data_IF_903006080852
#
_entry.id   IF_903006080852
#
_cell.length_a   1.000
_cell.length_b   1.000
_cell.length_c   1.000
_cell.angle_alpha   90.00
_cell.angle_beta   90.00
_cell.angle_gamma   90.00
#
_symmetry.space_group_name_H-M   'P 1'
#
loop_
_entity.id
_entity.type
_entity.pdbx_description
1 polymer ?
#
# COMPACT_ATOMS: atom_id res chain seq x y z
N UNK A 1 -26.29 7.66 4.26
CA UNK A 1 -26.35 6.22 4.49
C UNK A 1 -26.60 5.06 3.75
N UNK A 2 -27.28 5.18 2.55
CA UNK A 2 -27.39 4.28 1.28
C UNK A 2 -26.31 4.25 0.59
N UNK A 3 -24.83 3.49 1.21
CA UNK A 3 -23.82 2.68 0.39
C UNK A 3 -23.92 2.18 -1.01
N UNK A 4 -24.73 1.57 -0.48
CA UNK A 4 -24.73 0.91 -1.68
C UNK A 4 -26.46 1.02 -2.82
N UNK A 5 -26.81 2.27 -2.22
CA UNK A 5 -28.02 2.91 -3.12
C UNK A 5 -28.27 2.36 -4.75
N UNK A 6 -26.66 3.13 -5.19
CA UNK A 6 -26.70 2.43 -6.78
C UNK A 6 -26.67 0.66 -7.12
N UNK A 7 -26.24 0.04 -6.01
CA UNK A 7 -26.51 -2.04 -5.96
C UNK A 7 -28.20 -2.35 -6.27
N UNK A 8 -29.00 -1.32 -5.88
CA UNK A 8 -30.75 -1.24 -5.98
C UNK A 8 -31.06 -1.51 -4.42
N UNK A 9 -30.13 -1.30 -3.20
CA UNK A 9 -30.72 -1.37 -1.77
C UNK A 9 -31.64 0.09 -1.03
N UNK A 10 -32.61 -0.24 -1.05
CA UNK A 10 -33.93 0.49 -0.32
C UNK A 10 -33.70 0.67 0.69
N UNK A 11 -33.77 1.80 1.35
CA UNK A 11 -33.34 2.25 2.62
C UNK A 11 -34.64 2.13 3.35
N UNK A 12 -35.38 2.90 2.37
CA UNK A 12 -37.18 2.97 3.11
C UNK A 12 -37.98 1.36 3.57
N UNK A 13 -37.39 0.90 2.83
CA UNK A 13 -37.85 -0.69 2.61
C UNK A 13 -37.15 -1.01 4.16
N UNK A 14 -35.92 -1.06 4.20
CA UNK A 14 -35.38 -1.54 5.66
C UNK A 14 -35.48 -0.90 6.96
N UNK A 15 -35.74 0.32 6.78
CA UNK A 15 -36.52 1.07 8.03
C UNK A 15 -38.03 0.67 8.49
N UNK A 16 -38.73 -0.12 7.20
CA UNK A 16 -39.98 -0.30 7.66
C UNK A 16 -39.61 -1.86 8.18
N UNK A 17 -38.89 -2.83 8.20
CA UNK A 17 -38.84 -4.43 8.11
C UNK A 17 -39.55 -3.98 9.91
N UNK A 18 -40.19 -4.84 9.91
CA UNK A 18 -40.90 -5.54 11.99
C UNK A 18 -39.45 -5.79 12.33
N UNK A 19 -38.91 -5.26 12.88
CA UNK A 19 -37.35 -5.73 13.49
C UNK A 19 -37.53 -5.22 14.86
N UNK A 20 -36.75 -5.59 15.77
CA UNK A 20 -35.92 -5.40 17.48
C UNK A 20 -34.90 -4.36 16.57
N UNK A 21 -34.99 -3.36 17.10
CA UNK A 21 -33.85 -2.13 16.60
C UNK A 21 -33.19 -2.21 18.53
N UNK A 22 -31.60 -2.54 18.10
CA UNK A 22 -30.79 -2.50 18.88
C UNK A 22 -29.91 -1.69 18.77
N UNK A 23 -29.15 -0.56 19.30
CA UNK A 23 -28.23 0.34 19.11
C UNK A 23 -26.86 -0.08 20.08
N UNK A 24 -26.00 -0.12 19.54
CA UNK A 24 -24.34 -0.08 20.07
C UNK A 24 -24.01 0.95 20.69
N UNK A 25 -24.43 1.62 21.29
CA UNK A 25 -23.81 2.44 22.08
C UNK A 25 -22.13 2.74 22.22
N UNK A 26 -21.15 2.03 22.45
CA UNK A 26 -19.89 2.09 22.53
C UNK A 26 -19.49 1.84 21.09
N UNK A 27 -18.45 2.68 20.64
CA UNK A 27 -17.79 2.89 19.58
C UNK A 27 -16.28 2.19 20.21
N UNK A 28 -15.46 1.49 19.80
CA UNK A 28 -14.14 0.92 20.15
C UNK A 28 -12.99 1.33 19.17
N UNK A 29 -13.57 1.82 17.98
CA UNK A 29 -13.13 1.97 17.19
C UNK A 29 -12.38 3.64 16.79
N UNK A 30 -13.67 4.65 17.23
CA UNK A 30 -14.00 5.88 16.51
C UNK A 30 -13.22 7.06 17.37
N UNK A 31 -12.28 7.52 17.32
CA UNK A 31 -11.87 8.48 18.34
C UNK A 31 -12.79 9.62 18.72
N UNK A 32 -12.33 10.47 19.95
CA UNK A 32 -13.79 11.50 20.46
C UNK A 32 -13.40 12.67 18.85
N UNK A 33 -12.23 13.44 18.92
CA UNK A 33 -12.43 14.26 17.75
C UNK A 33 -12.98 13.37 16.39
N UNK A 34 -12.83 12.75 16.03
CA UNK A 34 -13.33 11.97 14.41
C UNK A 34 -14.57 12.13 14.72
N UNK A 35 -15.61 11.66 16.00
CA UNK A 35 -16.91 11.43 16.38
C UNK A 35 -17.42 12.65 16.28
N UNK A 36 -16.97 13.91 16.58
CA UNK A 36 -17.44 15.49 16.77
C UNK A 36 -17.26 15.56 15.49
N UNK A 37 -16.45 15.80 14.18
CA UNK A 37 -17.03 15.88 12.90
C UNK A 37 -17.11 14.96 11.97
N UNK A 38 -17.62 13.23 12.58
CA UNK A 38 -19.18 13.30 11.95
C UNK A 38 -20.08 13.24 12.34
N UNK A 39 -20.18 13.83 13.45
CA UNK A 39 -21.96 14.44 14.10
C UNK A 39 -21.89 15.48 13.45
N UNK A 40 -20.95 16.51 13.46
CA UNK A 40 -20.93 17.76 12.42
C UNK A 40 -21.64 17.63 10.78
N UNK A 41 -20.92 16.72 10.65
CA UNK A 41 -20.78 16.21 8.75
C UNK A 41 -22.81 15.68 8.90
N UNK A 42 -23.39 15.01 9.50
CA UNK A 42 -24.48 14.53 10.27
C UNK A 42 -25.48 15.61 10.71
N UNK A 43 -24.94 16.58 11.25
CA UNK A 43 -25.99 17.58 11.44
C UNK A 43 -26.60 18.60 10.06
N UNK A 44 -25.68 18.91 9.00
CA UNK A 44 -26.12 18.93 8.01
C UNK A 44 -26.81 18.48 7.14
N UNK A 45 -27.28 17.05 7.63
CA UNK A 45 -28.18 16.15 6.73
C UNK A 45 -29.77 16.78 7.57
N UNK A 46 -30.82 17.41 6.88
CA UNK A 46 -31.96 17.39 7.11
C UNK A 46 -32.84 16.07 8.17
N UNK A 47 -33.78 16.04 9.43
CA UNK A 47 -33.87 15.25 10.24
C UNK A 47 -34.67 14.15 9.34
N UNK A 48 -35.47 14.34 8.59
CA UNK A 48 -36.32 13.59 7.92
C UNK A 48 -35.47 12.28 7.41
N UNK A 49 -34.12 12.74 6.79
CA UNK A 49 -33.26 11.57 6.04
C UNK A 49 -31.61 11.38 6.75
N UNK A 50 -32.10 11.49 8.08
CA UNK A 50 -31.20 10.72 9.00
C UNK A 50 -32.04 9.86 10.19
N UNK A 51 -31.49 8.39 10.62
CA UNK A 51 -31.78 8.60 12.44
C UNK A 51 -30.60 9.13 12.98
N UNK A 52 -31.03 9.55 14.28
CA UNK A 52 -30.06 10.12 15.16
C UNK A 52 -29.59 8.93 16.28
N UNK A 53 -28.87 8.34 16.02
CA UNK A 53 -27.97 7.73 16.84
C UNK A 53 -27.07 8.58 18.00
N UNK A 54 -27.48 8.13 19.36
CA UNK A 54 -26.95 8.19 19.96
C UNK A 54 -25.42 7.03 20.55
N UNK A 55 -24.24 7.22 20.70
CA UNK A 55 -23.21 6.74 20.71
C UNK A 55 -21.84 7.27 21.76
N UNK A 56 -20.70 6.21 22.15
CA UNK A 56 -19.60 6.99 22.26
C UNK A 56 -18.25 6.94 21.94
N UNK A 57 -17.86 7.76 21.55
CA UNK A 57 -16.51 7.56 21.03
C UNK A 57 -15.49 6.53 21.78
N UNK A 58 -14.35 5.94 21.42
CA UNK A 58 -13.11 5.20 22.44
C UNK A 58 -12.72 6.78 23.23
N UNK A 59 -12.03 5.85 24.33
CA UNK A 59 -11.15 7.17 25.41
C UNK A 59 -10.27 7.47 24.77
N UNK A 60 -9.98 8.12 23.83
CA UNK A 60 -9.28 8.71 22.87
C UNK A 60 -9.57 9.83 22.26
N UNK A 61 -8.99 10.73 22.44
CA UNK A 61 -8.99 12.03 21.31
C UNK A 61 -8.43 11.68 19.95
N UNK A 62 -7.88 11.25 19.49
CA UNK A 62 -7.45 11.07 18.26
C UNK A 62 -6.59 12.24 17.75
N UNK A 63 -6.36 12.66 16.47
CA UNK A 63 -6.18 13.61 15.87
C UNK A 63 -6.73 13.73 14.46
N UNK A 64 -6.91 14.99 14.03
CA UNK A 64 -7.22 15.35 12.60
C UNK A 64 -6.47 16.57 11.86
N UNK A 65 -6.04 16.53 11.18
CA UNK A 65 -5.22 17.16 10.17
C UNK A 65 -5.66 17.32 8.63
N UNK A 66 -5.52 18.91 8.50
CA UNK A 66 -6.09 19.34 7.01
C UNK A 66 -5.01 19.64 6.21
N UNK A 67 -5.24 18.99 5.13
CA UNK A 67 -3.85 19.06 3.95
C UNK A 67 -4.48 19.35 2.67
N UNK A 68 -3.81 20.40 1.96
CA UNK A 68 -4.32 20.54 0.61
C UNK A 68 -4.12 19.05 -0.57
N UNK A 69 -2.44 18.55 -0.04
CA UNK A 69 -2.17 17.76 -1.02
C UNK A 69 -1.81 16.32 -0.31
N UNK A 70 -1.84 15.21 -1.31
CA UNK A 70 -1.25 14.22 -0.37
C UNK A 70 0.29 14.02 -0.14
N UNK A 71 1.13 15.10 -0.63
CA UNK A 71 2.24 15.37 -0.45
C UNK A 71 2.60 16.24 1.01
N UNK A 72 1.47 16.97 1.31
CA UNK A 72 1.68 17.36 2.88
C UNK A 72 1.44 16.11 3.73
N UNK A 73 0.75 15.05 3.54
CA UNK A 73 0.95 14.03 4.90
C UNK A 73 2.04 13.11 5.14
N UNK A 74 2.74 12.72 6.27
CA UNK A 74 3.77 12.14 6.43
C UNK A 74 3.65 10.72 6.07
N UNK A 75 3.61 10.03 4.82
CA UNK A 75 3.06 8.80 4.21
C UNK A 75 4.28 7.86 4.64
N UNK A 76 5.80 8.30 5.09
CA UNK A 76 6.79 7.22 5.14
C UNK A 76 6.59 7.06 6.53
N UNK A 77 5.90 7.53 7.57
CA UNK A 77 5.81 7.35 8.76
C UNK A 77 4.36 6.54 8.76
N UNK A 78 4.54 5.20 9.83
CA UNK A 78 3.20 4.52 10.29
C UNK A 78 2.36 3.49 8.76
N UNK A 79 1.22 3.44 9.75
CA UNK A 79 0.21 2.77 8.36
C UNK A 79 -1.37 3.66 8.27
N UNK A 80 -1.12 3.44 6.67
CA UNK A 80 -2.29 4.77 6.15
C UNK A 80 -3.40 3.77 5.48
N UNK A 81 -4.42 4.30 5.57
CA UNK A 81 -5.34 4.38 4.53
C UNK A 81 -5.88 5.39 3.61
N UNK A 82 -5.78 5.28 2.41
CA UNK A 82 -6.18 6.42 1.69
C UNK A 82 -7.40 6.07 1.22
N UNK A 83 -8.90 7.02 1.60
CA UNK A 83 -9.72 6.29 0.67
C UNK A 83 -10.31 7.72 -0.16
N UNK A 84 -11.43 7.35 -1.35
CA UNK A 84 -11.81 8.57 -1.70
C UNK A 84 -13.02 8.11 -2.34
N UNK A 85 -14.01 9.10 -2.94
CA UNK A 85 -15.16 8.27 -3.16
C UNK A 85 -15.09 7.95 -4.71
N UNK A 86 -14.54 8.31 -5.25
CA UNK A 86 -14.19 7.99 -6.58
C UNK A 86 -13.01 6.89 -6.93
N UNK A 87 -13.00 6.02 -7.75
CA UNK A 87 -11.64 4.96 -8.38
C UNK A 87 -10.65 6.24 -8.79
N UNK A 88 -11.19 7.13 -9.54
CA UNK A 88 -10.27 7.46 -10.47
C UNK A 88 -9.48 8.47 -9.96
N UNK A 89 -9.87 8.92 -8.68
CA UNK A 89 -9.26 9.78 -7.30
C UNK A 89 -7.88 8.75 -6.93
N UNK A 90 -8.49 8.06 -6.56
CA UNK A 90 -7.37 7.11 -6.26
C UNK A 90 -6.33 6.61 -6.86
N UNK A 91 -6.83 6.00 -8.55
CA UNK A 91 -6.05 6.02 -9.80
C UNK A 91 -4.72 6.95 -9.60
N UNK A 92 -5.53 8.01 -9.77
CA UNK A 92 -4.39 9.53 -10.18
C UNK A 92 -3.30 9.71 -8.85
N UNK A 93 -3.44 9.22 -7.76
CA UNK A 93 -2.52 9.23 -6.84
C UNK A 93 -1.46 8.01 -6.98
N UNK A 94 -1.36 6.96 -7.95
CA UNK A 94 -0.98 5.92 -7.84
C UNK A 94 0.86 6.67 -8.41
N UNK A 95 0.67 7.52 -9.54
CA UNK A 95 2.20 8.17 -10.08
C UNK A 95 2.83 8.94 -9.35
N UNK A 96 1.78 9.87 -8.28
CA UNK A 96 2.90 10.75 -7.33
C UNK A 96 2.63 9.88 -6.43
N UNK A 97 2.28 8.99 -5.55
CA UNK A 97 3.18 8.16 -4.90
C UNK A 97 4.37 7.36 -5.17
N UNK A 98 4.68 6.57 -6.29
CA UNK A 98 5.70 5.99 -7.01
C UNK A 98 7.00 7.26 -6.80
N UNK A 99 6.70 8.47 -7.31
CA UNK A 99 7.32 9.56 -7.57
C UNK A 99 7.58 10.17 -5.72
N UNK A 100 7.32 9.96 -4.82
CA UNK A 100 7.54 10.16 -3.09
C UNK A 100 8.40 8.98 -2.66
N UNK A 101 8.67 7.66 -4.16
CA UNK A 101 9.30 6.21 -3.58
C UNK A 101 8.34 5.66 -1.50
N UNK A 102 7.41 6.00 -2.46
CA UNK A 102 6.35 5.36 -1.31
C UNK A 102 5.47 3.79 -1.78
N UNK A 103 5.90 3.13 -0.92
CA UNK A 103 5.53 1.62 -0.77
C UNK A 103 3.43 2.05 -0.87
N UNK A 104 3.45 0.87 -1.59
CA UNK A 104 1.42 1.03 -1.55
C UNK A 104 0.89 -0.19 -1.88
N UNK A 105 -0.42 -0.63 -1.27
CA UNK A 105 -1.52 -1.67 -2.38
C UNK A 105 -2.62 -1.35 -2.70
N UNK A 106 -3.35 -1.53 -4.17
CA UNK A 106 -4.17 -0.66 -4.39
C UNK A 106 -4.91 -2.21 -5.40
N UNK A 107 -6.34 -2.26 -4.50
CA UNK A 107 -7.27 -3.99 -5.04
C UNK A 107 -6.22 -5.28 -4.54
N UNK A 108 -5.62 -5.21 -3.66
CA UNK A 108 -4.67 -6.58 -3.35
C UNK A 108 -3.10 -6.46 -4.26
N UNK A 109 -2.92 -5.75 -4.98
CA UNK A 109 -1.82 -5.48 -5.97
C UNK A 109 -0.75 -4.44 -5.26
N UNK A 110 0.51 -4.75 -5.21
CA UNK A 110 1.74 -4.53 -4.62
C UNK A 110 2.18 -3.42 -5.86
N UNK A 111 2.71 -1.89 -5.03
CA UNK A 111 2.90 -1.15 -6.24
C UNK A 111 4.28 -1.03 -7.47
N UNK A 112 5.47 -2.35 -6.67
CA UNK A 112 5.99 -2.85 -7.57
C UNK A 112 5.80 -4.18 -8.22
N UNK A 113 6.95 -4.21 -9.59
CA UNK A 113 6.60 -5.10 -9.86
C UNK A 113 7.26 -6.67 -9.05
N UNK A 114 6.10 -7.73 -8.79
CA UNK A 114 6.89 -8.69 -7.86
C UNK A 114 8.31 -9.16 -7.78
N UNK A 115 7.83 -9.93 -9.21
CA UNK A 115 9.26 -10.86 -9.83
C UNK A 115 10.58 -10.03 -9.64
N UNK A 116 10.64 -8.47 -10.18
CA UNK A 116 11.60 -7.41 -9.87
C UNK A 116 12.27 -7.75 -8.66
N UNK A 117 11.14 -7.28 -7.90
CA UNK A 117 11.65 -7.18 -6.41
C UNK A 117 12.01 -8.47 -5.73
N UNK A 118 11.72 -9.48 -5.88
CA UNK A 118 12.42 -11.08 -5.85
C UNK A 118 13.54 -10.85 -6.25
N UNK A 119 13.58 -10.74 -7.60
CA UNK A 119 15.04 -10.68 -8.15
C UNK A 119 15.99 -9.56 -7.32
N UNK A 120 15.74 -8.65 -6.82
CA UNK A 120 17.09 -7.60 -6.24
C UNK A 120 16.89 -8.29 -4.68
N UNK A 121 16.07 -8.64 -4.14
CA UNK A 121 16.17 -9.44 -2.81
C UNK A 121 16.93 -10.64 -2.84
N UNK A 122 17.00 -11.42 -4.08
CA UNK A 122 17.99 -12.90 -4.41
C UNK A 122 19.20 -12.32 -4.72
N UNK A 123 19.50 -11.21 -5.56
CA UNK A 123 20.64 -10.45 -5.89
C UNK A 123 21.69 -10.14 -4.55
N UNK A 124 20.63 -9.37 -3.70
CA UNK A 124 21.17 -8.65 -2.20
C UNK A 124 21.97 -10.09 -1.62
N UNK A 125 20.87 -10.94 -1.75
CA UNK A 125 21.55 -12.13 -0.26
C UNK A 125 22.24 -13.41 -1.06
N UNK A 126 22.36 -13.55 -2.46
CA UNK A 126 23.91 -13.61 -3.51
C UNK A 126 25.47 -12.70 -3.19
N UNK A 127 25.13 -11.58 -3.52
CA UNK A 127 26.32 -10.89 -3.17
C UNK A 127 26.95 -10.91 -1.79
N UNK A 128 25.88 -11.13 -0.71
CA UNK A 128 26.56 -11.38 1.14
C UNK A 128 26.27 -12.53 0.75
N UNK A 129 26.82 -13.36 -0.21
CA UNK A 129 27.47 -14.43 0.28
C UNK A 129 26.61 -16.10 0.53
N UNK A 130 24.92 -15.55 0.32
CA UNK A 130 24.04 -16.77 0.07
C UNK A 130 24.18 -17.45 -0.56
N UNK A 131 23.78 -19.05 -0.62
CA UNK A 131 22.91 -19.75 -1.68
C UNK A 131 21.66 -19.62 -1.99
N UNK A 132 21.68 -19.34 -3.44
CA UNK A 132 20.29 -19.34 -3.72
C UNK A 132 19.98 -20.91 -4.31
N UNK A 133 18.80 -21.12 -4.74
CA UNK A 133 18.17 -22.29 -5.07
C UNK A 133 17.81 -21.95 -6.80
N UNK A 134 18.03 -22.99 -7.61
CA UNK A 134 17.57 -23.17 -8.81
C UNK A 134 16.97 -21.90 -9.51
N UNK A 135 15.61 -21.93 -9.33
CA UNK A 135 14.25 -21.18 -8.87
C UNK A 135 14.86 -19.55 -8.76
N UNK A 136 15.34 -19.31 -7.48
CA UNK A 136 15.95 -17.87 -7.35
C UNK A 136 16.92 -17.53 -8.22
N UNK A 137 17.69 -18.26 -8.99
CA UNK A 137 18.83 -18.35 -9.99
C UNK A 137 18.24 -17.73 -10.96
N UNK A 138 17.31 -18.59 -11.82
CA UNK A 138 16.12 -18.01 -13.03
C UNK A 138 15.78 -16.97 -13.04
N UNK A 139 14.95 -16.60 -11.22
CA UNK A 139 14.51 -14.80 -11.31
C UNK A 139 15.73 -13.77 -11.08
N UNK A 140 16.81 -13.99 -11.13
CA UNK A 140 17.98 -13.10 -11.44
C UNK A 140 18.14 -13.07 -12.81
N UNK A 141 18.34 -14.24 -13.49
CA UNK A 141 18.86 -14.34 -15.32
C UNK A 141 17.92 -13.43 -15.93
N UNK A 142 16.31 -13.57 -15.37
CA UNK A 142 15.56 -12.74 -16.56
C UNK A 142 16.02 -11.04 -16.27
N UNK A 143 16.62 -10.89 -15.41
CA UNK A 143 16.91 -9.22 -14.94
C UNK A 143 18.89 -8.98 -15.69
N UNK A 144 19.35 -9.91 -15.53
CA UNK A 144 20.25 -9.60 -15.99
C UNK A 144 20.57 -8.87 -17.52
N UNK A 145 21.09 -7.61 -17.48
CA UNK A 145 22.17 -7.41 -18.83
C UNK A 145 23.09 -7.96 -19.30
N UNK A 146 23.10 -7.98 -20.66
CA UNK A 146 24.07 -9.05 -21.58
C UNK A 146 25.12 -9.19 -21.66
N UNK A 147 25.87 -8.13 -20.32
CA UNK A 147 27.07 -8.36 -20.01
C UNK A 147 27.22 -9.21 -18.80
N UNK A 148 26.62 -9.73 -18.37
CA UNK A 148 26.06 -10.68 -17.24
C UNK A 148 25.71 -12.56 -17.68
N UNK A 149 26.20 -13.05 -16.64
CA UNK A 149 25.80 -14.68 -17.04
C UNK A 149 23.98 -14.85 -17.36
N UNK A 150 23.87 -15.58 -18.73
CA UNK A 150 22.05 -15.77 -19.36
C UNK A 150 22.11 -17.07 -19.21
N UNK A 151 22.24 -18.20 -18.62
CA UNK A 151 22.47 -19.51 -18.70
C UNK A 151 22.82 -20.13 -17.36
N UNK A 152 22.05 -21.18 -17.09
CA UNK A 152 22.37 -22.15 -16.01
C UNK A 152 23.72 -22.72 -15.85
N UNK A 153 24.03 -22.96 -16.80
CA UNK A 153 25.15 -24.04 -17.32
C UNK A 153 26.70 -23.40 -16.35
N UNK A 154 26.42 -21.54 -16.58
CA UNK A 154 27.52 -20.69 -15.61
C UNK A 154 26.94 -20.64 -14.10
N UNK A 155 26.05 -21.51 -13.55
CA UNK A 155 26.10 -21.17 -11.85
C UNK A 155 26.62 -21.49 -10.99
N UNK A 156 27.82 -22.33 -11.56
CA UNK A 156 29.11 -23.13 -10.65
C UNK A 156 30.47 -21.98 -10.66
N UNK A 157 30.30 -20.95 -11.66
CA UNK A 157 31.30 -19.97 -12.12
C UNK A 157 30.27 -18.83 -11.06
N UNK A 158 29.23 -18.49 -11.02
CA UNK A 158 28.39 -17.55 -10.13
C UNK A 158 28.55 -17.42 -8.79
N UNK A 159 29.24 -18.68 -7.76
CA UNK A 159 29.35 -18.49 -6.54
C UNK A 159 30.45 -17.76 -6.63
N UNK A 160 31.75 -17.69 -6.82
CA UNK A 160 33.07 -16.84 -6.91
C UNK A 160 32.92 -15.49 -7.91
N UNK A 161 31.93 -15.66 -8.59
CA UNK A 161 31.12 -14.35 -9.44
C UNK A 161 30.51 -13.41 -8.39
N UNK A 162 29.81 -13.85 -7.79
CA UNK A 162 28.72 -13.41 -6.88
C UNK A 162 29.38 -12.44 -5.46
N UNK A 163 30.27 -13.04 -5.14
CA UNK A 163 31.23 -12.41 -3.73
C UNK A 163 32.26 -11.83 -4.31
N UNK A 164 32.21 -11.37 -5.66
CA UNK A 164 33.51 -9.96 -6.27
C UNK A 164 32.10 -9.00 -6.59
N UNK A 165 31.58 -8.88 -6.81
CA UNK A 165 30.49 -8.10 -7.19
C UNK A 165 30.20 -7.26 -6.35
N UNK A 166 30.72 -6.32 -6.33
CA UNK A 166 30.59 -4.35 -5.15
C UNK A 166 29.41 -3.75 -6.19
N UNK A 167 29.09 -4.15 -7.36
CA UNK A 167 27.97 -3.03 -8.12
C UNK A 167 26.42 -3.43 -8.27
N UNK A 168 25.79 -2.09 -7.58
CA UNK A 168 24.88 -2.28 -7.54
C UNK A 168 23.68 -3.37 -8.01
N UNK A 169 22.57 -3.63 -7.48
CA UNK A 169 21.91 -4.54 -8.43
C UNK A 169 21.48 -3.00 -9.63
N UNK A 170 21.27 -1.89 -9.60
CA UNK A 170 20.47 -1.22 -10.78
C UNK A 170 21.27 -1.21 -11.83
N UNK A 171 22.91 -1.43 -11.71
CA UNK A 171 23.79 -1.17 -12.58
C UNK A 171 24.03 -2.46 -13.80
N UNK A 172 23.17 -3.56 -13.09
CA UNK A 172 23.42 -4.49 -13.46
C UNK A 172 21.85 -5.30 -14.30
N UNK A 173 21.03 -5.15 -13.97
CA UNK A 173 19.70 -5.17 -14.25
C UNK A 173 19.10 -4.71 -15.30
N UNK A 174 18.65 -5.13 -16.64
CA UNK A 174 18.05 -4.78 -17.31
C UNK A 174 16.71 -4.50 -16.97
N UNK A 175 16.02 -3.14 -16.71
CA UNK A 175 14.78 -2.98 -16.35
C UNK A 175 14.58 -2.09 -16.92
N UNK A 176 13.21 -1.39 -16.82
CA UNK A 176 12.66 -0.44 -17.38
C UNK A 176 12.73 0.89 -15.94
N UNK A 177 13.51 2.12 -16.44
CA UNK A 177 14.43 2.89 -15.96
C UNK A 177 13.35 3.59 -14.71
N UNK A 178 11.59 3.89 -15.08
CA UNK A 178 10.97 4.38 -14.11
C UNK A 178 10.45 2.99 -12.47
N UNK A 179 10.89 1.72 -12.75
CA UNK A 179 10.56 0.95 -12.01
C UNK A 179 11.40 0.65 -11.44
N UNK A 180 13.20 0.90 -11.84
CA UNK A 180 14.54 0.64 -11.22
C UNK A 180 14.46 2.25 -10.15
N UNK A 181 14.17 3.22 -10.62
CA UNK A 181 13.80 4.44 -9.87
C UNK A 181 13.28 4.11 -8.36
N UNK A 182 11.64 4.11 -8.48
CA UNK A 182 11.03 3.79 -7.81
C UNK A 182 11.33 2.90 -7.09
N UNK A 183 11.80 1.35 -7.10
CA UNK A 183 12.10 0.69 -6.28
C UNK A 183 13.31 1.13 -5.55
N UNK A 184 14.20 1.69 -5.82
CA UNK A 184 15.61 2.05 -5.37
C UNK A 184 14.65 3.02 -4.20
N UNK A 185 13.96 4.24 -4.52
CA UNK A 185 13.77 5.37 -3.67
C UNK A 185 12.52 4.36 -2.45
N UNK A 186 12.04 3.98 -3.14
CA UNK A 186 10.91 2.70 -1.78
C UNK A 186 12.05 2.24 -0.54
N UNK A 187 12.85 1.48 -1.10
CA UNK A 187 13.86 0.83 -0.35
C UNK A 187 15.01 1.78 0.48
N UNK A 188 14.84 2.97 0.14
CA UNK A 188 15.89 3.92 1.12
C UNK A 188 14.52 4.53 1.92
N UNK A 189 13.78 4.90 1.65
CA UNK A 189 12.51 5.20 2.24
C UNK A 189 11.73 4.52 3.03
N UNK A 190 11.89 3.20 3.20
CA UNK A 190 11.15 2.31 3.90
C UNK A 190 11.95 1.40 4.61
N UNK A 191 12.77 1.44 5.51
CA UNK A 191 13.93 0.91 6.07
C UNK A 191 13.42 -0.99 7.16
N UNK A 192 12.07 -0.57 6.32
CA UNK A 192 11.18 -2.29 6.82
C UNK A 192 11.27 -3.23 6.07
N UNK A 193 11.33 -2.45 4.91
CA UNK A 193 10.87 -3.15 3.57
C UNK A 193 12.52 -4.07 3.25
N UNK A 194 13.43 -2.92 3.72
CA UNK A 194 14.80 -3.61 2.96
C UNK A 194 15.33 -4.70 3.89
N UNK A 195 15.46 -5.29 5.00
CA UNK A 195 14.92 -6.26 5.90
C UNK A 195 14.90 -7.61 6.17
N UNK A 196 13.49 -7.57 4.96
CA UNK A 196 12.96 -8.38 4.74
C UNK A 196 13.62 -9.22 3.38
#
# INVERSE_FOLDING_TARGET
QAIYGWAGADVKRFQQEPAKEIVLPQSYRVPRLVQHIADNILSKIPDERRIKKEWEARDEDGSIYFGSSIEDVPLHEGKWLVLARYNDKLIKLKPILREMGIYFEYKNRKSYKTRLYAAIQNYTRWTNGSLLSISECRDLFEYFGKDFPQKEERMYDLKEFGYSLTVPWFEVFETEPEDSLYIRDMLQSNEELSKE
#
